data_IF_230445830491
#
_entry.id   IF_230445830491
#
_cell.length_a   1.000
_cell.length_b   1.000
_cell.length_c   1.000
_cell.angle_alpha   90.00
_cell.angle_beta   90.00
_cell.angle_gamma   90.00
#
_symmetry.space_group_name_H-M   'P 1'
#
loop_
_entity.id
_entity.type
_entity.pdbx_description
1 polymer ?
#
# COMPACT_ATOMS: atom_id res chain seq x y z
N UNK A 1 -7.29 -24.25 7.45
CA UNK A 1 -8.53 -23.30 7.61
C UNK A 1 -9.74 -23.98 7.58
N UNK A 2 -10.75 -24.49 8.59
CA UNK A 2 -11.64 -24.91 8.93
C UNK A 2 -12.78 -24.30 7.86
N UNK A 3 -13.51 -24.96 6.96
CA UNK A 3 -14.78 -25.05 6.24
C UNK A 3 -15.50 -23.42 6.66
N UNK A 4 -15.75 -23.42 8.02
CA UNK A 4 -16.83 -22.60 8.85
C UNK A 4 -16.23 -21.14 9.12
N UNK A 5 -14.48 -21.05 9.30
CA UNK A 5 -13.51 -19.76 9.43
C UNK A 5 -13.95 -18.86 7.89
N UNK A 6 -13.73 -19.72 6.82
CA UNK A 6 -14.30 -19.52 5.13
C UNK A 6 -15.18 -18.52 5.23
N UNK A 7 -16.25 -19.40 5.61
CA UNK A 7 -17.45 -18.87 5.79
C UNK A 7 -17.55 -17.42 6.31
N UNK A 8 -17.59 -17.44 7.94
CA UNK A 8 -17.59 -16.34 8.79
C UNK A 8 -16.75 -14.97 8.11
N UNK A 9 -15.53 -15.25 7.61
CA UNK A 9 -14.49 -14.21 6.74
C UNK A 9 -15.40 -13.52 5.38
N UNK A 10 -16.13 -14.50 4.95
CA UNK A 10 -16.86 -14.29 3.47
C UNK A 10 -17.94 -13.30 4.38
N UNK A 11 -18.61 -13.35 4.43
CA UNK A 11 -20.22 -12.91 5.46
C UNK A 11 -19.31 -11.60 5.91
N UNK A 12 -18.42 -11.51 6.17
CA UNK A 12 -17.58 -10.20 6.75
C UNK A 12 -17.45 -9.86 5.95
N UNK A 13 -17.00 -9.85 4.63
CA UNK A 13 -16.49 -8.94 3.29
C UNK A 13 -17.69 -8.66 2.87
N UNK A 14 -18.68 -9.54 2.73
CA UNK A 14 -19.77 -8.94 1.86
C UNK A 14 -20.66 -8.06 3.00
N UNK A 15 -20.74 -7.78 3.66
CA UNK A 15 -21.59 -6.62 4.92
C UNK A 15 -20.89 -5.61 5.00
N UNK A 16 -19.65 -5.85 5.07
CA UNK A 16 -18.65 -4.84 5.42
C UNK A 16 -17.23 -4.43 4.12
N UNK A 17 -17.97 -4.23 3.01
CA UNK A 17 -16.54 -4.35 1.93
C UNK A 17 -16.03 -2.78 1.91
N UNK A 18 -14.69 -3.29 2.34
CA UNK A 18 -13.23 -2.43 1.79
C UNK A 18 -13.48 -0.94 1.06
N UNK A 19 -13.87 0.09 1.42
CA UNK A 19 -14.24 0.94 0.49
C UNK A 19 -13.68 1.08 -1.07
N UNK A 20 -14.76 1.02 -2.01
CA UNK A 20 -13.99 1.17 -3.41
C UNK A 20 -13.53 2.25 -3.91
N UNK A 21 -12.55 1.37 -5.04
CA UNK A 21 -11.15 2.51 -5.18
C UNK A 21 -11.13 2.26 -6.93
N UNK A 22 -11.00 3.14 -7.38
CA UNK A 22 -10.16 3.49 -8.92
C UNK A 22 -9.05 4.03 -8.77
N UNK A 23 -8.51 3.41 -9.52
CA UNK A 23 -7.18 4.00 -9.54
C UNK A 23 -7.13 5.45 -10.31
N UNK A 24 -7.78 5.85 -11.26
CA UNK A 24 -8.09 7.29 -11.91
C UNK A 24 -7.49 7.80 -10.83
N UNK A 25 -8.93 7.93 -9.95
CA UNK A 25 -8.62 9.33 -8.81
C UNK A 25 -7.27 9.51 -8.54
N UNK A 26 -6.00 8.97 -8.37
CA UNK A 26 -4.86 9.02 -8.07
C UNK A 26 -4.36 10.51 -8.65
N UNK A 27 -5.09 10.82 -10.11
CA UNK A 27 -4.74 11.84 -11.09
C UNK A 27 -4.96 12.72 -10.09
N UNK A 28 -6.21 13.04 -9.95
CA UNK A 28 -6.66 14.60 -8.84
C UNK A 28 -5.97 14.42 -7.50
N UNK A 29 -6.16 13.69 -6.79
CA UNK A 29 -5.63 13.28 -5.24
C UNK A 29 -4.92 11.88 -5.48
N UNK A 30 -3.58 12.36 -4.97
CA UNK A 30 -2.68 11.00 -4.41
C UNK A 30 -2.80 10.95 -3.12
N UNK A 31 -3.45 9.61 -2.45
CA UNK A 31 -3.65 9.35 -1.43
C UNK A 31 -1.95 8.91 -0.43
N UNK A 32 -1.67 9.79 0.59
CA UNK A 32 -0.17 9.51 0.91
C UNK A 32 -0.69 8.61 2.27
N UNK A 33 -0.52 6.95 2.26
CA UNK A 33 -0.07 6.47 3.30
C UNK A 33 1.04 6.80 4.04
N UNK A 34 0.93 7.43 5.32
CA UNK A 34 1.85 8.16 6.19
C UNK A 34 3.00 7.26 6.42
N UNK A 35 3.45 6.26 6.67
CA UNK A 35 4.32 5.58 6.45
C UNK A 35 5.42 5.00 5.90
N UNK A 36 4.25 5.36 4.03
CA UNK A 36 4.95 5.09 3.06
C UNK A 36 5.77 6.03 2.05
N UNK A 37 6.49 7.14 2.57
CA UNK A 37 6.86 8.41 2.18
C UNK A 37 8.41 7.54 2.21
N UNK A 38 9.40 7.59 1.47
CA UNK A 38 10.53 7.51 0.68
C UNK A 38 11.31 7.89 1.96
N UNK A 39 11.82 9.46 1.98
CA UNK A 39 12.75 10.20 3.21
C UNK A 39 12.10 9.15 4.90
N UNK A 40 11.30 8.48 4.99
CA UNK A 40 10.32 8.45 6.11
C UNK A 40 11.16 7.17 6.35
N UNK A 41 10.76 6.23 5.28
CA UNK A 41 11.29 4.97 5.45
C UNK A 41 12.79 4.87 4.97
N UNK A 42 13.21 5.51 4.53
CA UNK A 42 14.95 5.58 4.85
C UNK A 42 15.64 5.88 6.07
N UNK A 43 15.04 7.00 6.40
CA UNK A 43 15.32 7.20 8.17
C UNK A 43 15.04 6.62 8.95
N UNK A 44 13.84 5.80 9.05
CA UNK A 44 13.38 4.83 10.08
C UNK A 44 13.78 3.42 10.09
N UNK A 45 13.87 2.90 8.50
CA UNK A 45 14.26 1.76 8.62
C UNK A 45 15.76 1.26 8.11
N UNK A 46 16.12 2.34 7.90
CA UNK A 46 17.47 2.42 6.95
C UNK A 46 18.49 3.08 7.52
N UNK A 47 18.37 3.86 8.50
CA UNK A 47 19.00 4.75 9.45
C UNK A 47 19.79 5.76 8.48
N UNK A 48 18.34 6.48 7.56
CA UNK A 48 19.06 7.43 6.17
C UNK A 48 20.49 6.79 5.02
N UNK A 49 20.59 5.08 5.41
CA UNK A 49 21.79 4.47 4.40
C UNK A 49 21.12 3.95 3.53
N UNK A 50 20.12 3.91 2.75
CA UNK A 50 19.55 2.90 1.78
C UNK A 50 20.04 4.66 0.30
N UNK A 51 20.35 3.54 -0.41
CA UNK A 51 20.73 3.89 -1.55
C UNK A 51 19.17 3.77 -2.62
N UNK A 52 18.49 5.00 -3.12
CA UNK A 52 17.35 4.84 -3.10
C UNK A 52 17.31 5.01 -5.19
N UNK A 53 18.22 5.25 -5.72
CA UNK A 53 18.68 5.28 -7.04
C UNK A 53 18.06 3.78 -7.90
N UNK A 54 18.06 2.65 -7.44
CA UNK A 54 17.91 1.44 -7.63
C UNK A 54 16.83 0.62 -6.47
N UNK A 55 15.73 1.33 -6.92
CA UNK A 55 14.53 1.26 -5.64
C UNK A 55 14.27 -0.26 -6.02
N UNK A 56 13.92 -1.35 -5.06
CA UNK A 56 12.93 -2.51 -5.21
C UNK A 56 12.65 -3.00 -4.17
N UNK A 57 11.45 -3.01 -3.70
CA UNK A 57 10.18 -3.36 -3.02
C UNK A 57 9.57 -4.52 -2.65
N UNK A 58 9.10 -5.16 -1.36
CA UNK A 58 7.62 -5.83 -1.78
C UNK A 58 7.22 -5.75 -0.62
N UNK A 59 5.91 -5.15 -1.53
CA UNK A 59 4.53 -4.74 -0.16
C UNK A 59 3.92 -5.68 0.16
N UNK A 60 4.28 -6.54 1.42
CA UNK A 60 3.53 -7.46 1.92
C UNK A 60 1.43 -7.36 2.40
N UNK A 61 1.04 -7.84 1.69
CA UNK A 61 -0.72 -7.51 2.05
C UNK A 61 -0.99 -6.64 1.28
N UNK A 62 -0.53 -5.71 0.32
CA UNK A 62 -0.73 -4.25 -0.33
C UNK A 62 -2.32 -4.36 -0.17
N UNK A 63 -2.79 -4.76 -0.46
CA UNK A 63 -4.44 -4.75 -0.50
C UNK A 63 -4.71 -4.10 -1.74
N UNK A 64 -5.49 -2.19 -1.39
CA UNK A 64 -6.25 -1.67 -2.69
C UNK A 64 -4.43 -1.00 -3.65
N UNK A 65 -3.31 -1.45 -2.78
CA UNK A 65 -2.58 -0.78 -3.71
C UNK A 65 -2.25 0.47 -3.34
N UNK A 66 -2.50 1.37 -2.38
CA UNK A 66 -2.23 3.10 -2.44
C UNK A 66 -0.65 2.98 -1.47
N UNK A 67 0.12 1.90 -1.31
CA UNK A 67 1.54 2.08 -0.90
C UNK A 67 2.32 2.38 -1.92
N UNK A 68 1.75 1.40 -3.05
CA UNK A 68 2.54 1.22 -4.43
C UNK A 68 2.56 2.14 -4.97
N UNK A 69 1.64 2.75 -5.13
CA UNK A 69 1.46 3.88 -6.28
C UNK A 69 1.55 5.36 -5.64
N UNK A 70 2.03 5.35 -4.21
CA UNK A 70 2.47 5.97 -3.58
C UNK A 70 3.96 6.38 -3.67
N UNK A 71 4.41 5.29 -3.50
CA UNK A 71 6.02 5.13 -3.76
C UNK A 71 6.46 5.48 -5.27
N UNK A 72 5.56 4.63 -5.79
CA UNK A 72 6.19 4.76 -7.33
C UNK A 72 5.78 6.19 -7.85
N UNK A 73 5.10 7.20 -7.46
CA UNK A 73 4.98 8.37 -8.18
C UNK A 73 6.16 9.30 -7.55
N UNK A 74 6.59 8.75 -5.99
CA UNK A 74 7.66 9.16 -5.72
C UNK A 74 9.43 9.55 -6.16
N UNK A 75 9.36 8.03 -7.12
CA UNK A 75 10.08 7.15 -7.56
C UNK A 75 10.13 8.35 -9.33
N UNK A 76 9.14 8.71 -9.67
CA UNK A 76 8.50 9.03 -11.23
C UNK A 76 9.95 10.09 -11.14
N UNK A 77 10.63 10.12 -12.09
CA UNK A 77 11.69 11.21 -13.20
C UNK A 77 10.76 12.08 -14.16
#
# INVERSE_FOLDING_TARGET
MDDKTAEIVNQQYEQYPYPYREAEHEKERLLSPGMSDLPLVNSLGFKGKADISKFRVLIAGGGTGDAVIFLAEQLKT
#
